data_IF_272948574248
#
_entry.id   IF_272948574248
#
_cell.length_a   1.000
_cell.length_b   1.000
_cell.length_c   1.000
_cell.angle_alpha   90.00
_cell.angle_beta   90.00
_cell.angle_gamma   90.00
#
_symmetry.space_group_name_H-M   'P 1'
#
loop_
_entity.id
_entity.type
_entity.pdbx_description
1 polymer ?
#
# COMPACT_ATOMS: atom_id res chain seq x y z
N UNK A 1 54.04 -8.21 28.35
CA UNK A 1 53.07 -9.01 27.51
C UNK A 1 51.73 -8.28 27.51
N UNK A 2 51.09 -7.71 28.76
CA UNK A 2 50.16 -7.23 29.16
C UNK A 2 50.19 -5.33 28.38
N UNK A 3 51.20 -5.09 28.46
CA UNK A 3 51.15 -3.33 27.62
C UNK A 3 50.57 -3.82 26.31
N UNK A 4 51.06 -4.54 25.49
CA UNK A 4 50.96 -4.85 23.78
C UNK A 4 49.47 -5.25 23.56
N UNK A 5 48.63 -6.02 24.77
CA UNK A 5 47.12 -6.36 24.93
C UNK A 5 46.67 -5.08 24.97
N UNK A 6 46.52 -4.29 25.95
CA UNK A 6 45.89 -2.94 26.20
C UNK A 6 46.07 -2.03 25.24
N UNK A 7 47.05 -1.70 24.56
CA UNK A 7 47.75 -1.21 22.80
C UNK A 7 46.29 -1.80 21.79
N UNK A 8 46.26 -2.68 21.63
CA UNK A 8 45.55 -3.72 21.13
C UNK A 8 44.05 -2.94 20.89
N UNK A 9 43.44 -3.96 22.55
CA UNK A 9 42.20 -3.46 23.04
C UNK A 9 41.68 -2.23 22.68
N UNK A 10 42.95 -0.77 22.95
CA UNK A 10 42.61 0.74 22.56
C UNK A 10 42.24 0.61 21.18
N UNK A 11 42.91 0.32 20.46
CA UNK A 11 42.35 0.38 18.85
C UNK A 11 41.44 -0.33 18.19
N UNK A 12 41.27 -1.38 19.07
CA UNK A 12 39.57 -1.93 18.15
C UNK A 12 38.57 -0.66 18.62
N UNK A 13 39.12 -0.79 19.81
CA UNK A 13 37.52 0.45 20.55
C UNK A 13 37.44 1.61 20.06
N UNK A 14 38.35 2.33 19.30
CA UNK A 14 38.75 3.61 18.03
C UNK A 14 37.91 3.33 17.02
N UNK A 15 37.96 1.82 16.62
CA UNK A 15 37.72 1.59 15.12
C UNK A 15 35.79 1.73 14.96
N UNK A 16 35.76 1.20 16.71
CA UNK A 16 34.10 0.86 16.25
C UNK A 16 33.77 2.10 16.98
N UNK A 17 34.42 3.33 17.24
CA UNK A 17 33.82 4.69 17.29
C UNK A 17 33.24 5.56 16.27
N UNK A 18 34.37 5.07 15.41
CA UNK A 18 34.41 5.83 14.02
C UNK A 18 33.54 5.39 12.87
N UNK A 19 32.55 4.62 13.11
CA UNK A 19 31.39 4.09 12.19
C UNK A 19 30.48 4.96 12.12
N UNK A 20 30.05 6.25 11.54
CA UNK A 20 29.71 6.80 11.42
C UNK A 20 28.04 6.32 11.26
N UNK A 21 27.26 6.06 11.89
CA UNK A 21 25.80 5.46 12.13
C UNK A 21 25.38 6.98 10.96
N UNK A 22 25.23 6.60 9.80
CA UNK A 22 24.43 7.40 8.72
C UNK A 22 23.28 7.51 9.40
N UNK A 23 22.47 8.06 9.82
CA UNK A 23 20.93 8.38 10.48
C UNK A 23 20.74 7.46 9.17
N UNK A 24 19.14 6.69 8.71
CA UNK A 24 19.34 5.67 7.66
C UNK A 24 17.91 6.97 7.38
N UNK A 25 18.09 7.37 6.61
CA UNK A 25 16.92 8.76 5.89
C UNK A 25 15.75 8.52 6.24
N UNK A 26 14.73 9.08 6.59
CA UNK A 26 13.57 8.68 6.78
C UNK A 26 12.89 8.19 5.32
N UNK A 27 12.57 6.59 5.48
CA UNK A 27 12.14 6.08 3.69
C UNK A 27 10.59 7.12 2.95
N UNK A 28 10.99 7.90 1.97
CA UNK A 28 10.39 8.41 1.27
C UNK A 28 10.02 8.56 -0.16
N UNK A 29 8.79 8.14 -0.66
CA UNK A 29 8.71 8.03 -1.89
C UNK A 29 8.39 9.33 -2.64
N UNK A 30 9.16 9.56 -3.55
CA UNK A 30 8.71 10.59 -4.45
C UNK A 30 8.71 10.64 -6.28
N UNK A 31 8.39 11.64 -6.26
CA UNK A 31 8.29 11.93 -8.05
C UNK A 31 8.02 13.20 -8.10
N UNK A 32 8.49 13.37 -9.67
CA UNK A 32 8.37 14.99 -10.36
C UNK A 32 7.15 15.67 -11.18
N UNK A 33 6.21 14.47 -11.04
CA UNK A 33 4.74 14.84 -11.93
C UNK A 33 3.67 14.51 -11.51
N UNK A 34 2.55 15.16 -11.06
CA UNK A 34 1.01 14.66 -10.56
C UNK A 34 0.98 13.21 -11.22
N UNK A 35 0.13 12.84 -10.56
CA UNK A 35 -0.51 11.18 -11.00
C UNK A 35 -1.26 11.61 -11.61
N UNK A 36 -1.47 10.43 -13.19
CA UNK A 36 -2.50 10.54 -13.95
C UNK A 36 -3.55 9.50 -13.80
N UNK A 37 -2.95 8.51 -12.99
CA UNK A 37 -3.88 6.84 -12.64
C UNK A 37 -3.88 6.97 -11.26
N UNK A 38 -4.49 6.03 -10.88
CA UNK A 38 -4.67 5.79 -9.64
C UNK A 38 -3.39 4.78 -9.02
N UNK A 39 -2.92 4.13 -9.85
CA UNK A 39 -2.19 3.35 -9.40
C UNK A 39 -0.75 4.28 -8.96
N UNK A 40 -0.67 5.48 -9.45
CA UNK A 40 0.35 6.77 -9.55
C UNK A 40 0.44 6.97 -7.99
N UNK A 41 -0.84 7.40 -7.23
CA UNK A 41 -1.41 8.09 -6.07
C UNK A 41 -0.76 7.98 -4.74
N UNK A 42 -0.42 8.76 -4.39
CA UNK A 42 -0.02 8.55 -3.05
C UNK A 42 -0.76 7.92 -1.86
N UNK A 43 -0.79 6.90 -1.57
CA UNK A 43 -1.65 6.31 -0.51
C UNK A 43 -1.30 6.53 1.14
N UNK A 44 -2.28 7.15 1.39
CA UNK A 44 -2.73 7.80 3.21
C UNK A 44 -3.98 6.51 3.54
N UNK A 45 -3.76 6.54 5.08
CA UNK A 45 -4.47 5.90 5.60
C UNK A 45 -4.28 5.10 7.12
N UNK A 46 -5.42 5.17 8.17
CA UNK A 46 -4.97 4.63 9.08
C UNK A 46 -5.65 3.37 9.62
N UNK A 47 -6.09 2.85 8.72
CA UNK A 47 -6.97 1.17 9.31
C UNK A 47 -8.19 1.56 8.75
N UNK A 48 -9.25 2.51 8.58
CA UNK A 48 -10.17 2.92 8.89
C UNK A 48 -10.73 3.73 7.75
N UNK A 49 -10.00 4.76 7.75
CA UNK A 49 -10.18 5.86 6.11
C UNK A 49 -8.80 5.58 5.82
N UNK A 50 -8.62 5.65 4.04
CA UNK A 50 -7.94 5.76 3.19
C UNK A 50 -8.23 7.14 2.33
N UNK A 51 -7.13 7.02 1.93
CA UNK A 51 -7.23 8.43 1.22
C UNK A 51 -5.89 8.06 -0.17
N UNK A 52 -6.05 8.51 -1.36
CA UNK A 52 -5.15 8.68 -2.70
C UNK A 52 -5.27 10.11 -3.28
N UNK A 53 -4.00 10.44 -2.91
CA UNK A 53 -3.70 11.87 -3.22
C UNK A 53 -2.88 11.76 -4.61
N UNK A 54 -3.47 12.69 -5.81
CA UNK A 54 -2.62 12.40 -6.95
C UNK A 54 -1.89 14.00 -6.84
N UNK A 55 -1.88 14.60 -6.03
CA UNK A 55 -0.58 15.65 -5.81
C UNK A 55 -1.05 16.77 -7.37
N UNK A 56 -1.79 17.18 -7.78
CA UNK A 56 -2.12 18.24 -9.05
C UNK A 56 -2.09 20.04 -8.56
N UNK A 57 -1.23 20.09 -8.92
CA UNK A 57 -1.09 21.98 -8.20
C UNK A 57 -2.46 22.95 -8.33
N UNK A 58 -3.06 22.24 -9.96
CA UNK A 58 -4.14 23.36 -9.98
C UNK A 58 -5.51 22.34 -9.77
N UNK A 59 -5.49 21.33 -9.92
CA UNK A 59 -7.19 20.08 -10.09
C UNK A 59 -6.50 19.04 -8.91
N UNK A 60 -6.40 19.50 -7.86
CA UNK A 60 -6.12 18.50 -6.64
C UNK A 60 -7.32 17.40 -6.98
N UNK A 61 -6.85 15.94 -6.58
CA UNK A 61 -8.16 14.55 -6.69
C UNK A 61 -7.45 13.98 -5.77
N UNK A 62 -8.24 13.75 -4.33
CA UNK A 62 -8.33 12.95 -3.31
C UNK A 62 -9.12 11.98 -2.70
N UNK A 63 -8.95 10.72 -3.70
CA UNK A 63 -9.64 9.94 -3.19
C UNK A 63 -10.21 8.84 -2.34
N UNK A 64 -11.35 8.79 -1.99
CA UNK A 64 -11.11 8.99 -0.46
C UNK A 64 -11.82 7.36 -0.02
N UNK A 65 -11.77 6.71 1.11
CA UNK A 65 -11.80 5.37 1.34
C UNK A 65 -12.27 4.89 2.97
N UNK A 66 -13.64 4.71 3.00
CA UNK A 66 -14.22 4.51 4.76
C UNK A 66 -14.32 2.83 4.51
N UNK A 67 -13.70 2.14 5.94
CA UNK A 67 -13.69 0.66 5.15
C UNK A 67 -15.27 -0.20 5.46
N UNK A 68 -15.85 0.10 6.14
CA UNK A 68 -17.41 -0.26 6.61
C UNK A 68 -18.11 0.20 4.68
N UNK A 69 -18.06 1.14 4.13
CA UNK A 69 -18.67 1.43 3.16
C UNK A 69 -18.96 -0.06 2.52
N UNK A 70 -19.98 -0.10 2.12
CA UNK A 70 -20.00 -1.67 0.69
C UNK A 70 -21.65 -1.13 0.67
N UNK A 71 -22.25 -2.13 -0.38
CA UNK A 71 -23.01 -2.24 -0.83
C UNK A 71 -24.04 -3.42 -0.30
N UNK A 72 -25.15 -3.51 0.10
CA UNK A 72 -25.84 -4.75 0.98
C UNK A 72 -25.66 -4.69 2.18
N UNK A 73 -26.36 -5.87 2.60
CA UNK A 73 -26.58 -6.27 4.09
C UNK A 73 -25.59 -7.83 4.64
N UNK A 74 -25.35 -7.99 5.86
CA UNK A 74 -24.71 -9.10 5.70
C UNK A 74 -25.62 -10.18 5.71
N UNK A 75 -24.91 -11.14 4.34
CA UNK A 75 -25.53 -12.22 4.62
C UNK A 75 -24.79 -14.05 4.21
N UNK A 76 -25.88 -15.01 4.53
CA UNK A 76 -24.87 -15.93 4.41
C UNK A 76 -24.25 -16.71 3.15
N UNK A 77 -22.84 -16.00 3.08
CA UNK A 77 -22.12 -16.29 1.56
C UNK A 77 -21.88 -17.71 1.67
N UNK A 78 -22.21 -18.75 2.16
CA UNK A 78 -21.47 -19.99 2.14
C UNK A 78 -22.17 -20.36 1.43
N UNK A 79 -21.58 -22.11 0.95
CA UNK A 79 -22.14 -22.66 0.07
C UNK A 79 -22.72 -24.08 0.95
N UNK A 80 -23.70 -24.76 1.35
CA UNK A 80 -23.83 -25.60 2.57
C UNK A 80 -23.40 -26.93 1.79
N UNK A 81 -23.78 -27.05 0.48
CA UNK A 81 -23.17 -28.53 0.00
C UNK A 81 -21.71 -28.72 -0.29
N UNK A 82 -20.71 -27.54 -0.32
CA UNK A 82 -19.41 -27.54 -0.52
C UNK A 82 -18.83 -29.02 0.44
N UNK A 83 -19.55 -29.31 1.78
CA UNK A 83 -19.21 -30.19 2.37
C UNK A 83 -18.63 -31.24 1.77
N UNK A 84 -20.10 -31.59 1.15
CA UNK A 84 -19.88 -32.99 0.48
C UNK A 84 -19.30 -33.15 -0.91
N UNK A 85 -18.04 -32.31 -1.07
CA UNK A 85 -17.23 -32.51 -2.44
C UNK A 85 -15.89 -32.79 -2.09
N UNK A 86 -15.36 -31.89 -0.58
CA UNK A 86 -14.29 -32.09 -0.01
C UNK A 86 -13.56 -33.01 0.05
N UNK A 87 -13.96 -34.48 0.11
CA UNK A 87 -13.24 -35.20 -0.20
C UNK A 87 -12.92 -36.13 -0.94
N UNK A 88 -13.70 -35.85 -2.79
CA UNK A 88 -13.18 -36.29 -4.14
C UNK A 88 -12.54 -35.05 -4.21
N UNK A 89 -12.04 -33.98 -4.06
CA UNK A 89 -11.33 -32.92 -4.21
C UNK A 89 -10.15 -33.54 -3.67
N UNK A 90 -9.87 -33.51 -2.52
CA UNK A 90 -8.72 -34.21 -1.75
C UNK A 90 -8.29 -35.60 -2.35
N UNK A 91 -9.07 -36.34 -3.40
CA UNK A 91 -8.74 -37.54 -3.82
C UNK A 91 -7.95 -36.94 -4.64
N UNK A 92 -8.69 -36.02 -5.55
CA UNK A 92 -7.96 -36.31 -6.97
C UNK A 92 -7.06 -34.87 -6.98
N UNK A 93 -6.22 -34.63 -6.02
CA UNK A 93 -5.46 -34.09 -5.77
C UNK A 93 -4.21 -34.89 -5.05
N UNK A 94 -4.30 -35.97 -4.35
CA UNK A 94 -3.33 -36.82 -3.99
C UNK A 94 -3.33 -37.89 -5.07
N UNK A 95 -4.10 -37.89 -6.02
CA UNK A 95 -4.12 -38.64 -7.50
C UNK A 95 -3.23 -37.92 -8.43
N UNK A 96 -2.58 -36.55 -8.54
CA UNK A 96 -2.06 -35.33 -9.38
C UNK A 96 -2.93 -34.63 -10.13
N UNK A 97 -4.51 -35.31 -10.21
CA UNK A 97 -5.23 -34.65 -10.82
C UNK A 97 -5.20 -33.09 -10.79
N UNK A 98 -4.49 -32.22 -10.33
CA UNK A 98 -5.03 -31.24 -9.97
C UNK A 98 -5.86 -30.00 -10.91
N UNK A 99 -5.90 -30.20 -12.71
CA UNK A 99 -6.87 -29.52 -13.51
C UNK A 99 -8.24 -30.13 -12.78
N UNK A 100 -8.67 -31.50 -12.50
CA UNK A 100 -9.80 -31.58 -12.29
C UNK A 100 -10.27 -31.37 -11.29
N UNK A 101 -8.85 -30.99 -10.01
CA UNK A 101 -9.67 -30.31 -8.51
C UNK A 101 -9.62 -29.17 -8.57
N UNK A 102 -9.51 -28.96 -9.29
CA UNK A 102 -9.76 -26.94 -9.16
C UNK A 102 -10.69 -26.44 -10.39
N UNK A 103 -11.43 -27.45 -11.25
CA UNK A 103 -12.36 -27.24 -11.98
C UNK A 103 -13.74 -27.61 -11.27
N UNK A 104 -13.30 -28.55 -10.10
CA UNK A 104 -14.64 -29.27 -9.21
C UNK A 104 -14.26 -28.15 -7.81
N UNK A 105 -13.45 -27.76 -7.57
CA UNK A 105 -13.75 -27.15 -6.38
C UNK A 105 -13.88 -25.09 -7.05
N UNK A 106 -13.93 -24.92 -8.22
CA UNK A 106 -14.06 -23.69 -8.76
C UNK A 106 -15.78 -23.79 -8.60
N UNK A 107 -16.36 -25.19 -9.30
CA UNK A 107 -17.49 -25.54 -9.40
C UNK A 107 -18.83 -25.37 -8.01
N UNK A 108 -18.05 -25.87 -7.23
CA UNK A 108 -18.59 -26.21 -5.64
C UNK A 108 -18.25 -25.63 -4.35
N UNK A 109 -16.87 -25.36 -4.39
CA UNK A 109 -16.38 -24.91 -2.91
C UNK A 109 -16.62 -23.41 -3.19
N UNK A 110 -17.04 -22.25 -4.66
CA UNK A 110 -17.18 -21.10 -4.27
C UNK A 110 -18.85 -20.93 -3.71
N UNK A 111 -19.13 -19.45 -2.96
CA UNK A 111 -20.04 -18.92 -2.36
C UNK A 111 -20.78 -18.92 -3.98
N UNK A 112 -22.18 -18.90 -3.53
CA UNK A 112 -23.43 -18.90 -4.46
C UNK A 112 -23.79 -17.77 -5.09
N UNK A 113 -23.04 -17.07 -4.41
CA UNK A 113 -23.12 -15.18 -4.24
C UNK A 113 -22.20 -14.12 -4.63
N UNK A 114 -21.24 -14.70 -5.24
CA UNK A 114 -19.94 -14.00 -5.79
C UNK A 114 -18.96 -14.19 -4.45
N UNK A 115 -18.28 -13.23 -4.12
CA UNK A 115 -16.89 -13.12 -3.47
C UNK A 115 -17.31 -12.18 -2.08
N UNK A 116 -18.31 -11.69 -1.72
CA UNK A 116 -19.14 -11.10 -0.55
C UNK A 116 -20.05 -9.77 -0.88
N UNK A 117 -19.54 -8.52 -0.09
CA UNK A 117 -20.82 -7.73 -0.66
C UNK A 117 -20.10 -6.48 -1.30
N UNK A 118 -20.62 -5.53 -2.44
CA UNK A 118 -19.73 -5.46 -3.50
C UNK A 118 -19.47 -3.99 -2.40
N UNK A 119 -17.95 -3.38 -2.97
CA UNK A 119 -17.31 -2.73 -1.91
C UNK A 119 -17.96 -0.98 -3.18
N UNK A 120 -18.02 -0.24 -2.14
CA UNK A 120 -17.72 1.24 -2.46
C UNK A 120 -16.62 2.34 -1.91
N UNK A 121 -16.82 3.08 -2.54
CA UNK A 121 -16.01 4.34 -2.39
C UNK A 121 -16.81 5.49 -1.75
N UNK A 122 -15.61 5.80 -1.00
CA UNK A 122 -16.17 6.87 -0.21
C UNK A 122 -16.57 8.50 -0.84
N UNK A 123 -16.01 8.22 -2.37
CA UNK A 123 -16.07 9.27 -3.14
C UNK A 123 -14.54 9.93 -3.07
N UNK A 124 -14.57 11.49 -3.84
CA UNK A 124 -13.69 12.38 -4.18
C UNK A 124 -13.61 13.78 -3.60
N UNK A 125 -12.78 13.91 -3.01
CA UNK A 125 -12.55 15.32 -2.68
C UNK A 125 -11.53 16.06 -3.47
N UNK A 126 -12.60 17.55 -4.54
CA UNK A 126 -11.80 17.89 -5.74
C UNK A 126 -11.32 18.94 -5.12
N UNK A 127 -10.30 19.50 -5.36
CA UNK A 127 -10.12 20.92 -4.75
C UNK A 127 -9.30 22.14 -6.17
N UNK A 128 -10.15 22.82 -6.22
CA UNK A 128 -9.25 23.48 -7.26
C UNK A 128 -8.33 25.54 -7.02
N UNK A 129 -6.99 24.81 -7.16
CA UNK A 129 -6.20 26.15 -7.10
C UNK A 129 -6.34 27.09 -8.19
N UNK A 130 -6.53 28.22 -7.73
CA UNK A 130 -6.54 29.43 -8.94
C UNK A 130 -5.34 30.28 -9.64
N UNK A 131 -4.88 30.46 -10.00
CA UNK A 131 -3.62 30.82 -10.62
C UNK A 131 -2.35 30.22 -10.26
N UNK A 132 -2.24 28.67 -10.35
CA UNK A 132 -1.82 27.63 -10.23
C UNK A 132 -1.05 27.37 -11.72
N UNK A 133 -1.38 27.64 -12.54
CA UNK A 133 -0.86 27.64 -14.12
C UNK A 133 0.67 27.43 -14.37
N UNK A 134 1.29 26.65 -15.19
CA UNK A 134 2.27 27.20 -15.60
C UNK A 134 3.73 26.79 -14.28
N UNK A 135 3.33 25.97 -12.94
CA UNK A 135 3.91 25.94 -12.15
C UNK A 135 5.25 24.94 -12.38
N UNK A 136 6.66 25.31 -12.01
CA UNK A 136 7.79 24.32 -12.19
C UNK A 136 8.27 23.89 -10.53
N UNK A 137 9.23 22.82 -11.28
CA UNK A 137 10.23 22.67 -10.11
C UNK A 137 9.34 21.76 -9.10
N UNK A 138 8.44 21.03 -9.38
CA UNK A 138 7.14 20.13 -9.06
C UNK A 138 7.89 18.75 -8.50
N UNK A 139 7.58 18.80 -7.02
CA UNK A 139 7.52 17.18 -6.37
C UNK A 139 6.50 17.02 -5.29
N UNK A 140 6.42 15.92 -5.40
CA UNK A 140 5.32 15.47 -4.67
C UNK A 140 5.85 14.04 -3.67
N UNK A 141 5.96 13.95 -2.58
CA UNK A 141 6.47 13.05 -2.07
C UNK A 141 5.33 12.29 -0.89
N UNK A 142 5.73 11.04 -0.20
CA UNK A 142 5.34 10.69 0.74
C UNK A 142 6.12 10.12 1.75
N UNK A 143 5.93 10.99 2.84
CA UNK A 143 6.89 10.41 3.82
C UNK A 143 6.25 9.39 4.90
N UNK A 144 7.16 8.28 5.10
CA UNK A 144 6.54 6.53 5.17
C UNK A 144 6.40 6.65 6.80
N UNK A 145 7.22 7.85 7.48
CA UNK A 145 7.63 7.39 9.11
C UNK A 145 6.64 9.08 9.45
N UNK A 146 6.33 9.91 8.40
CA UNK A 146 5.11 10.52 9.37
C UNK A 146 3.85 10.75 8.96
N UNK A 147 3.46 9.22 7.63
CA UNK A 147 2.40 9.18 6.78
C UNK A 147 1.82 10.39 6.40
N UNK A 148 2.75 11.52 5.63
CA UNK A 148 2.59 12.95 5.26
C UNK A 148 2.84 12.80 3.89
N UNK A 149 1.66 13.04 3.06
CA UNK A 149 1.62 13.82 1.34
C UNK A 149 2.15 14.67 1.40
N UNK A 150 2.94 15.38 0.57
CA UNK A 150 3.45 16.56 0.35
C UNK A 150 3.29 16.91 -1.33
N UNK A 151 3.02 18.04 -1.81
CA UNK A 151 2.81 18.58 -2.99
C UNK A 151 4.15 20.00 -2.89
N UNK A 152 4.82 20.00 -3.62
CA UNK A 152 5.79 21.50 -3.72
C UNK A 152 6.32 21.86 -5.09
N UNK A 153 6.25 22.98 -5.12
CA UNK A 153 6.46 23.72 -6.49
C UNK A 153 6.42 25.24 -5.96
N UNK A 154 6.85 25.82 -7.68
CA UNK A 154 7.06 27.61 -7.83
C UNK A 154 6.22 27.62 -8.87
N UNK A 155 5.47 28.53 -8.33
CA UNK A 155 5.00 29.45 -9.27
C UNK A 155 5.33 31.11 -9.30
N UNK A 156 5.30 31.66 -10.87
CA UNK A 156 5.87 33.07 -10.37
C UNK A 156 7.34 33.37 -9.73
N UNK A 157 8.05 32.21 -9.64
CA UNK A 157 9.48 32.62 -8.71
C UNK A 157 9.28 32.27 -7.08
N UNK A 158 8.30 31.63 -6.68
CA UNK A 158 7.50 31.74 -5.15
C UNK A 158 7.11 30.35 -4.99
#
# INVERSE_FOLDING_TARGET
>A
MAHRFLKLSLVCMTIIASTDLKAQQAPVLWYDSPAEFWEEALPLGNGRLGAMVYGNPVNEEIQLNEETISAGAPYKNYNPETKNYLSEIRQLIFEGKYPEAQTLAGERLLSKNGFGMPYQTAGSLRLRFQDQEGYTNFRRELDLEKAVASTTYTVDGV
#
